data_IF_290787543040
#
_entry.id   IF_290787543040
#
_cell.length_a   1.000
_cell.length_b   1.000
_cell.length_c   1.000
_cell.angle_alpha   90.00
_cell.angle_beta   90.00
_cell.angle_gamma   90.00
#
_symmetry.space_group_name_H-M   'P 1'
#
loop_
_entity.id
_entity.type
_entity.pdbx_description
1 polymer ?
#
# COMPACT_ATOMS: atom_id res chain seq x y z
N UNK A 1 25.90 4.33 -12.55
CA UNK A 1 24.58 3.86 -12.15
C UNK A 1 24.33 3.59 -10.74
N UNK A 2 23.73 3.34 -10.19
CA UNK A 2 23.01 2.60 -8.91
C UNK A 2 21.53 2.40 -8.47
N UNK A 3 21.17 0.66 -8.00
CA UNK A 3 20.24 0.54 -8.04
C UNK A 3 20.11 -0.09 -6.74
N UNK A 4 18.68 0.31 -5.68
CA UNK A 4 18.77 -0.18 -4.38
C UNK A 4 17.11 -1.24 -4.56
N UNK A 5 17.13 -2.55 -4.41
CA UNK A 5 15.79 -3.18 -4.16
C UNK A 5 15.75 -3.65 -2.83
N UNK A 6 14.08 -3.48 -1.79
CA UNK A 6 13.97 -4.12 -1.00
C UNK A 6 12.91 -4.57 -1.23
N UNK A 7 12.68 -5.58 -0.24
CA UNK A 7 11.75 -6.77 -0.26
C UNK A 7 11.05 -7.02 1.02
N UNK A 8 9.52 -6.75 1.75
CA UNK A 8 9.82 -7.68 2.84
C UNK A 8 8.58 -8.55 2.63
N UNK A 9 8.25 -9.27 3.60
CA UNK A 9 7.27 -10.34 3.91
C UNK A 9 6.93 -10.14 5.51
N UNK A 10 5.84 -9.64 5.90
CA UNK A 10 5.53 -9.70 6.70
C UNK A 10 3.80 -10.05 7.02
N UNK A 11 3.98 -10.64 8.67
CA UNK A 11 2.48 -10.78 8.86
C UNK A 11 2.18 -9.91 10.15
N UNK A 12 1.67 -9.74 10.26
CA UNK A 12 1.23 -8.79 12.14
C UNK A 12 0.18 -9.34 12.59
N UNK A 13 0.23 -9.97 13.50
CA UNK A 13 -1.11 -10.49 14.37
C UNK A 13 -1.35 -10.17 15.67
N UNK A 14 -2.60 -9.25 16.28
CA UNK A 14 -2.84 -9.54 17.33
C UNK A 14 -4.27 -10.44 18.23
N UNK A 15 -3.85 -10.02 19.56
CA UNK A 15 -5.30 -10.91 19.70
C UNK A 15 -5.33 -10.10 21.17
N UNK A 16 -7.05 -9.46 20.91
CA UNK A 16 -7.55 -8.24 21.69
C UNK A 16 -7.06 -6.99 20.99
N UNK A 17 -7.88 -6.06 21.85
CA UNK A 17 -8.13 -4.35 21.73
C UNK A 17 -6.00 -4.36 21.38
N UNK A 18 -5.89 -3.69 20.38
CA UNK A 18 -5.14 -3.42 19.95
C UNK A 18 -5.29 -2.00 19.92
N UNK A 19 -4.47 -1.25 21.40
CA UNK A 19 -4.94 -0.01 21.24
C UNK A 19 -4.87 1.27 20.27
N UNK A 20 -6.11 1.83 20.36
CA UNK A 20 -6.05 2.54 19.44
C UNK A 20 -6.28 2.49 17.69
N UNK A 21 -7.41 1.21 17.34
CA UNK A 21 -7.66 1.49 16.33
C UNK A 21 -9.01 2.37 16.18
N UNK A 22 -9.03 2.84 15.53
CA UNK A 22 -10.89 3.62 15.57
C UNK A 22 -12.03 3.10 14.92
N UNK A 23 -11.47 1.52 14.60
CA UNK A 23 -12.59 0.79 14.44
C UNK A 23 -13.37 -0.17 15.00
N UNK A 24 -13.26 0.19 16.51
CA UNK A 24 -14.06 -0.65 17.48
C UNK A 24 -13.20 -2.30 17.53
N UNK A 25 -12.30 -2.38 17.58
CA UNK A 25 -11.99 -3.81 17.71
C UNK A 25 -12.33 -4.57 19.22
N UNK A 26 -13.03 -5.31 19.18
CA UNK A 26 -13.69 -5.58 20.77
C UNK A 26 -12.93 -7.22 20.87
N UNK A 27 -12.65 -7.23 22.62
CA UNK A 27 -12.58 -8.09 22.94
C UNK A 27 -13.75 -9.05 23.06
N UNK A 28 -13.62 -9.85 22.83
CA UNK A 28 -14.48 -11.32 23.02
C UNK A 28 -13.98 -12.12 24.50
N UNK A 29 -14.97 -11.78 25.16
CA UNK A 29 -14.56 -11.72 27.04
C UNK A 29 -15.31 -13.13 27.17
N UNK A 30 -16.10 -14.09 25.84
CA UNK A 30 -16.17 -15.60 25.94
C UNK A 30 -15.65 -16.43 25.97
N UNK A 31 -14.81 -17.04 26.65
CA UNK A 31 -13.97 -18.04 26.43
C UNK A 31 -13.83 -19.21 25.29
N UNK A 32 -15.21 -19.69 24.94
CA UNK A 32 -15.58 -20.36 23.40
C UNK A 32 -15.45 -19.59 22.31
N UNK A 33 -15.28 -18.54 22.31
CA UNK A 33 -15.02 -17.79 21.43
C UNK A 33 -14.13 -17.01 21.02
N UNK A 34 -13.00 -16.85 22.07
CA UNK A 34 -11.71 -16.09 22.35
C UNK A 34 -10.96 -16.02 21.29
N UNK A 35 -10.67 -17.59 20.46
CA UNK A 35 -10.03 -17.61 19.02
C UNK A 35 -10.80 -16.16 18.17
N UNK A 36 -12.02 -15.79 18.40
CA UNK A 36 -12.33 -14.78 17.48
C UNK A 36 -11.55 -13.70 17.51
N UNK A 37 -10.89 -13.66 18.75
CA UNK A 37 -10.33 -12.08 18.96
C UNK A 37 -8.84 -12.01 18.00
N UNK A 38 -8.75 -13.52 17.59
CA UNK A 38 -7.41 -13.72 16.75
C UNK A 38 -7.88 -12.78 15.07
N UNK A 39 -6.79 -11.21 15.33
CA UNK A 39 -6.96 -10.67 13.72
C UNK A 39 -5.75 -10.19 13.79
N UNK A 40 -5.51 -10.03 11.93
CA UNK A 40 -4.60 -9.00 11.54
C UNK A 40 -4.45 -7.80 11.99
N UNK A 41 -3.41 -7.57 12.03
CA UNK A 41 -2.83 -5.68 12.50
C UNK A 41 -3.50 -5.10 11.54
N UNK A 42 -4.24 -4.00 11.69
CA UNK A 42 -4.75 -3.37 10.70
C UNK A 42 -4.22 -2.49 9.72
N UNK A 43 -2.78 -2.34 10.04
CA UNK A 43 -1.85 -1.95 9.28
C UNK A 43 -0.88 -3.03 8.68
N UNK A 44 -0.94 -4.12 8.73
CA UNK A 44 -0.25 -5.28 8.33
C UNK A 44 -0.69 -4.94 6.78
N UNK A 45 0.65 -4.96 5.93
CA UNK A 45 1.25 -5.29 4.66
C UNK A 45 1.75 -6.39 4.63
N UNK A 46 1.13 -6.93 4.00
CA UNK A 46 1.69 -8.41 3.52
C UNK A 46 3.20 -8.72 2.78
N UNK A 47 3.28 -8.17 1.89
CA UNK A 47 4.11 -7.74 1.12
C UNK A 47 4.67 -5.99 0.68
N UNK A 48 5.42 -5.75 0.70
CA UNK A 48 6.27 -4.33 0.64
C UNK A 48 7.37 -4.57 -0.62
N UNK A 49 7.42 -4.32 -1.58
CA UNK A 49 8.40 -3.67 -2.11
C UNK A 49 9.17 -2.59 -2.43
N UNK A 50 10.24 -1.75 -2.64
CA UNK A 50 10.68 -1.07 -3.05
C UNK A 50 11.63 -1.27 -3.92
N UNK A 51 11.95 -0.37 -4.69
CA UNK A 51 13.01 -0.16 -5.86
C UNK A 51 13.56 1.33 -5.72
N UNK A 52 14.69 1.76 -5.90
CA UNK A 52 15.40 3.51 -6.22
C UNK A 52 16.44 2.61 -7.05
N UNK A 53 16.70 3.67 -8.03
CA UNK A 53 17.51 3.65 -9.10
C UNK A 53 17.80 4.83 -9.53
N UNK A 54 19.32 5.50 -9.66
CA UNK A 54 19.67 6.84 -10.17
C UNK A 54 20.72 6.04 -11.02
N UNK A 55 20.52 6.45 -12.42
CA UNK A 55 20.71 6.67 -13.58
C UNK A 55 21.38 7.37 -14.38
N UNK A 56 22.88 7.86 -14.62
CA UNK A 56 23.17 8.54 -15.61
C UNK A 56 23.20 8.20 -17.19
N UNK A 57 22.63 9.20 -17.30
CA UNK A 57 22.49 8.10 -19.15
C UNK A 57 23.85 8.26 -19.71
N UNK A 58 23.75 7.52 -20.82
CA UNK A 58 25.41 7.02 -21.47
C UNK A 58 25.47 8.39 -22.72
N UNK A 59 25.17 9.45 -22.35
CA UNK A 59 25.73 10.34 -23.61
C UNK A 59 26.19 11.50 -23.02
N UNK A 60 27.08 12.16 -23.86
CA UNK A 60 28.57 13.16 -23.45
C UNK A 60 29.77 13.08 -23.36
N UNK A 61 30.03 14.25 -23.78
CA UNK A 61 32.10 14.10 -22.90
C UNK A 61 32.09 12.32 -22.12
N UNK A 62 32.74 11.93 -22.91
CA UNK A 62 33.70 10.71 -21.64
C UNK A 62 32.53 9.86 -21.17
N UNK A 63 31.47 9.01 -22.22
CA UNK A 63 30.16 8.54 -21.76
C UNK A 63 30.51 7.38 -23.29
N UNK A 64 29.49 6.48 -23.31
CA UNK A 64 29.70 5.36 -24.44
C UNK A 64 29.09 6.26 -25.40
N UNK A 65 28.26 6.92 -25.54
CA UNK A 65 27.52 7.60 -26.80
C UNK A 65 27.30 8.99 -27.01
N UNK A 66 27.29 9.44 -27.65
CA UNK A 66 27.29 11.06 -28.04
C UNK A 66 27.94 11.59 -27.87
N UNK A 67 29.39 11.36 -27.91
CA UNK A 67 30.46 12.28 -27.05
C UNK A 67 30.79 13.49 -27.35
N UNK A 68 30.34 13.87 -28.85
CA UNK A 68 30.62 15.14 -28.86
C UNK A 68 29.67 15.87 -29.91
N UNK A 69 29.65 17.14 -30.11
CA UNK A 69 28.73 17.69 -31.01
C UNK A 69 27.60 18.37 -30.05
N UNK A 70 26.60 18.68 -31.33
CA UNK A 70 25.40 19.24 -30.37
C UNK A 70 24.44 18.62 -30.03
N UNK A 71 24.31 17.00 -30.38
CA UNK A 71 23.76 15.83 -29.66
C UNK A 71 24.47 15.55 -27.99
N UNK A 72 25.71 15.68 -28.14
CA UNK A 72 26.47 15.55 -26.20
C UNK A 72 26.24 16.76 -25.66
N UNK A 73 26.11 17.81 -26.29
CA UNK A 73 25.71 18.64 -25.55
C UNK A 73 24.46 19.19 -25.07
N UNK A 74 23.03 18.47 -25.70
CA UNK A 74 21.86 18.73 -25.11
C UNK A 74 21.47 17.46 -24.48
N UNK A 75 21.66 16.16 -25.07
CA UNK A 75 21.79 15.14 -24.36
C UNK A 75 22.81 14.23 -23.11
N UNK A 76 24.05 15.38 -23.28
CA UNK A 76 24.38 14.60 -22.06
C UNK A 76 24.48 15.60 -20.86
N UNK A 77 24.94 14.27 -20.03
CA UNK A 77 25.18 15.29 -18.40
C UNK A 77 23.57 14.89 -17.83
N UNK A 78 22.79 14.20 -18.68
CA UNK A 78 21.11 14.21 -17.42
C UNK A 78 21.26 12.99 -16.64
N UNK A 79 20.94 12.91 -15.47
CA UNK A 79 20.39 11.79 -14.33
C UNK A 79 18.87 11.24 -14.48
N UNK A 80 18.45 10.34 -14.01
CA UNK A 80 17.23 10.12 -14.04
C UNK A 80 17.18 9.07 -12.63
N UNK A 81 16.48 9.90 -11.76
CA UNK A 81 16.12 8.79 -10.74
C UNK A 81 14.16 8.32 -10.65
N UNK A 82 14.76 7.23 -10.30
CA UNK A 82 13.01 6.38 -9.68
C UNK A 82 13.24 5.82 -8.60
N UNK A 83 12.09 6.06 -7.64
CA UNK A 83 11.16 5.17 -6.66
C UNK A 83 10.50 4.81 -6.84
N UNK A 84 10.43 3.77 -6.67
CA UNK A 84 9.12 2.65 -6.79
C UNK A 84 8.47 2.06 -6.16
N UNK A 85 7.01 1.99 -5.32
CA UNK A 85 6.84 1.60 -4.08
C UNK A 85 5.66 0.80 -4.65
N UNK A 86 5.83 -0.27 -3.79
CA UNK A 86 4.66 -1.36 -3.97
C UNK A 86 4.02 -2.01 -2.75
N UNK A 87 2.73 -1.84 -2.41
CA UNK A 87 2.70 -2.11 -1.45
C UNK A 87 0.88 -3.62 -1.60
N UNK A 88 0.98 -4.81 -0.96
CA UNK A 88 -0.44 -5.18 -1.06
C UNK A 88 -1.13 -4.23 0.33
N UNK A 89 -2.54 -4.57 0.10
CA UNK A 89 -3.73 -3.41 0.66
C UNK A 89 -3.48 -4.22 1.99
N UNK A 90 -4.35 -3.69 2.91
CA UNK A 90 -4.39 -3.54 4.41
C UNK A 90 -5.84 -4.40 4.25
N UNK A 91 -5.78 -5.08 6.04
CA UNK A 91 -6.73 -5.77 6.22
C UNK A 91 -8.43 -4.80 6.54
N UNK A 92 -9.34 -5.37 6.32
CA UNK A 92 -10.71 -4.47 6.32
C UNK A 92 -11.33 -5.42 7.21
N UNK A 93 -12.01 -4.81 8.17
CA UNK A 93 -13.02 -5.77 8.72
C UNK A 93 -14.67 -5.04 7.73
N UNK A 94 -15.26 -6.14 7.69
CA UNK A 94 -16.72 -6.21 8.09
C UNK A 94 -17.99 -5.91 9.04
N UNK A 95 -18.23 -5.07 9.21
CA UNK A 95 -19.46 -4.96 9.89
C UNK A 95 -20.53 -5.13 9.72
N UNK A 96 -21.60 -5.34 11.04
CA UNK A 96 -23.02 -5.24 11.05
C UNK A 96 -23.95 -4.62 11.58
N UNK A 97 -24.77 -4.23 11.55
CA UNK A 97 -25.60 -3.47 12.66
C UNK A 97 -25.07 -4.13 13.97
N UNK A 98 -25.11 -3.07 14.97
CA UNK A 98 -24.69 -3.86 16.17
C UNK A 98 -25.64 -4.78 16.58
N UNK A 99 -25.86 -5.77 17.37
CA UNK A 99 -26.47 -6.72 17.91
C UNK A 99 -26.72 -6.09 18.93
N UNK A 100 -27.82 -6.22 19.80
CA UNK A 100 -28.00 -6.07 21.34
C UNK A 100 -27.36 -6.71 22.16
N UNK A 101 -26.01 -7.47 21.61
CA UNK A 101 -25.59 -8.03 22.79
C UNK A 101 -24.86 -7.62 23.77
N UNK A 102 -24.60 -6.10 24.63
CA UNK A 102 -24.59 -5.44 25.01
C UNK A 102 -22.85 -5.03 25.05
N UNK A 103 -22.55 -4.34 26.25
CA UNK A 103 -20.95 -3.39 25.91
C UNK A 103 -20.37 -4.42 25.63
N UNK A 104 -20.19 -5.34 24.67
CA UNK A 104 -19.27 -6.72 24.52
C UNK A 104 -18.87 -6.88 23.42
N UNK A 105 -19.89 -6.98 22.12
CA UNK A 105 -19.87 -7.28 20.86
C UNK A 105 -19.85 -6.07 19.92
N UNK A 106 -19.22 -6.20 18.92
CA UNK A 106 -19.13 -5.39 18.09
C UNK A 106 -20.13 -6.33 16.42
N UNK A 107 -20.59 -5.10 16.00
CA UNK A 107 -21.24 -5.42 14.94
C UNK A 107 -20.38 -6.53 13.75
N UNK A 108 -19.98 -7.53 14.30
CA UNK A 108 -19.85 -7.90 12.78
C UNK A 108 -20.75 -9.02 11.89
N UNK A 109 -20.56 -8.67 10.45
CA UNK A 109 -21.55 -9.35 9.80
C UNK A 109 -21.20 -10.69 9.73
N UNK A 110 -21.98 -11.79 9.22
CA UNK A 110 -21.50 -13.04 9.37
C UNK A 110 -21.22 -13.63 7.79
N UNK A 111 -20.56 -14.41 7.72
CA UNK A 111 -19.71 -14.87 6.47
C UNK A 111 -20.69 -15.72 5.91
N UNK A 112 -21.67 -15.41 4.92
CA UNK A 112 -22.51 -16.55 4.50
C UNK A 112 -21.59 -17.83 2.91
N UNK A 113 -21.19 -16.62 2.06
CA UNK A 113 -20.40 -17.49 1.36
C UNK A 113 -19.26 -17.10 1.01
N UNK A 114 -18.02 -17.46 0.60
CA UNK A 114 -16.67 -17.68 0.55
C UNK A 114 -16.29 -15.82 -0.16
N UNK A 115 -15.35 -15.05 0.48
CA UNK A 115 -15.11 -13.68 0.05
C UNK A 115 -14.45 -13.69 -1.22
N UNK A 116 -15.78 -13.09 -2.45
CA UNK A 116 -15.36 -13.11 -4.14
C UNK A 116 -14.69 -11.71 -4.27
N UNK A 117 -13.47 -11.35 -4.89
CA UNK A 117 -13.18 -9.89 -5.21
C UNK A 117 -13.75 -9.56 -6.99
N UNK A 118 -14.31 -8.47 -6.78
CA UNK A 118 -15.19 -7.96 -8.14
C UNK A 118 -14.43 -7.27 -8.51
N UNK A 119 -12.73 -6.58 -7.86
CA UNK A 119 -11.67 -5.83 -8.55
C UNK A 119 -12.55 -4.46 -9.02
N UNK A 120 -13.47 -3.95 -8.73
CA UNK A 120 -13.98 -2.45 -8.86
C UNK A 120 -13.39 -1.49 -8.27
N UNK A 121 -13.69 -0.25 -8.77
CA UNK A 121 -12.54 0.65 -8.77
C UNK A 121 -13.45 2.48 -8.75
N UNK A 122 -14.89 2.27 -9.13
CA UNK A 122 -15.06 3.48 -8.76
C UNK A 122 -16.22 3.42 -7.73
N UNK A 123 -16.81 4.59 -7.61
CA UNK A 123 -17.97 4.74 -6.67
C UNK A 123 -19.46 4.31 -6.48
N UNK A 124 -19.59 3.46 -7.69
CA UNK A 124 -20.39 2.88 -8.03
C UNK A 124 -20.17 0.87 -8.06
N UNK A 125 -18.80 1.21 -8.69
CA UNK A 125 -18.22 -0.11 -8.84
C UNK A 125 -18.16 -1.25 -7.33
N UNK A 126 -18.49 -2.16 -6.90
CA UNK A 126 -18.39 -2.81 -5.91
C UNK A 126 -16.89 -3.50 -5.50
N UNK A 127 -16.06 -3.25 -5.03
CA UNK A 127 -14.53 -3.78 -4.82
C UNK A 127 -14.75 -4.92 -4.67
N UNK A 128 -15.67 -5.72 -3.46
CA UNK A 128 -15.51 -7.47 -3.57
C UNK A 128 -17.64 -7.40 -2.84
N UNK A 129 -17.67 -8.48 -3.64
CA UNK A 129 -19.58 -8.81 -3.74
C UNK A 129 -20.18 -9.09 -1.85
N UNK A 130 -20.90 -7.78 -1.73
CA UNK A 130 -21.07 -8.17 -0.88
C UNK A 130 -21.95 -8.95 -0.20
N UNK A 131 -22.90 -9.79 -1.18
CA UNK A 131 -23.78 -10.77 -1.14
C UNK A 131 -22.62 -11.91 -0.40
N UNK A 132 -21.70 -12.13 0.14
CA UNK A 132 -20.64 -12.90 0.75
C UNK A 132 -21.11 -12.43 2.21
N UNK A 133 -21.50 -11.63 2.57
CA UNK A 133 -22.00 -11.11 4.24
C UNK A 133 -23.19 -10.90 4.17
N UNK A 134 -23.74 -11.08 5.47
CA UNK A 134 -25.38 -11.35 6.05
C UNK A 134 -25.08 -10.27 7.61
N UNK A 135 -26.09 -9.83 7.75
CA UNK A 135 -26.30 -8.88 9.20
C UNK A 135 -26.21 -10.10 10.38
N UNK A 136 -25.34 -10.31 10.83
CA UNK A 136 -25.66 -11.32 12.57
C UNK A 136 -26.76 -11.39 12.79
N UNK A 137 -27.81 -12.42 13.41
CA UNK A 137 -29.29 -12.57 14.58
C UNK A 137 -28.51 -11.76 15.33
N UNK A 138 -29.91 -10.71 15.71
CA UNK A 138 -29.97 -10.23 17.47
C UNK A 138 -29.21 -11.21 17.99
N UNK A 139 -28.46 -10.63 19.73
CA UNK A 139 -28.09 -11.34 20.56
C UNK A 139 -27.00 -12.34 19.96
N UNK A 140 -26.34 -12.57 18.09
CA UNK A 140 -24.99 -13.23 18.51
C UNK A 140 -24.13 -12.30 17.82
N UNK A 141 -22.98 -13.38 17.77
CA UNK A 141 -21.52 -12.89 17.40
C UNK A 141 -21.75 -13.18 15.73
N UNK A 142 -21.33 -12.39 14.95
CA UNK A 142 -21.08 -12.55 13.95
C UNK A 142 -19.93 -13.55 13.28
N UNK A 143 -19.64 -13.92 12.42
CA UNK A 143 -18.61 -15.04 12.00
C UNK A 143 -17.50 -14.92 10.89
N UNK A 144 -17.53 -12.91 10.63
CA UNK A 144 -16.70 -12.61 9.73
C UNK A 144 -15.70 -12.54 10.81
N UNK A 145 -14.68 -13.17 10.05
CA UNK A 145 -13.18 -12.74 10.72
C UNK A 145 -12.95 -11.32 10.85
N UNK A 146 -11.93 -10.97 11.34
CA UNK A 146 -11.25 -9.39 11.65
C UNK A 146 -10.28 -9.53 10.54
N UNK A 147 -10.10 -8.71 9.91
CA UNK A 147 -9.06 -8.66 8.47
C UNK A 147 -9.34 -9.25 7.41
N UNK A 148 -10.85 -10.38 7.19
CA UNK A 148 -11.28 -11.03 6.12
C UNK A 148 -10.95 -10.84 5.24
N UNK A 149 -11.23 -8.65 4.57
CA UNK A 149 -11.09 -8.54 3.16
C UNK A 149 -9.30 -8.08 3.39
N UNK A 150 -8.93 -7.55 2.16
CA UNK A 150 -7.68 -6.66 1.60
C UNK A 150 -8.33 -5.79 1.08
N UNK A 151 -7.53 -4.25 1.22
CA UNK A 151 -7.71 -3.09 0.32
C UNK A 151 -7.46 -3.54 -0.97
N UNK A 152 -7.34 -2.40 -2.08
CA UNK A 152 -6.45 -2.59 -2.85
C UNK A 152 -5.30 -2.25 -2.69
N UNK A 153 -4.17 -2.64 -3.49
CA UNK A 153 -3.13 -2.65 -3.56
C UNK A 153 -2.59 -1.00 -4.02
N UNK A 154 -1.55 -0.75 -3.38
CA UNK A 154 -0.96 0.77 -3.76
C UNK A 154 0.23 -0.28 -4.42
N UNK A 155 0.29 1.20 -5.80
CA UNK A 155 1.38 1.34 -6.97
C UNK A 155 1.78 2.85 -6.65
N UNK A 156 3.04 3.33 -6.23
CA UNK A 156 3.67 4.40 -6.48
C UNK A 156 4.57 4.58 -7.52
N UNK A 157 5.18 5.23 -8.45
CA UNK A 157 6.09 6.13 -9.18
C UNK A 157 6.66 7.27 -9.02
N UNK A 158 7.51 7.97 -8.42
CA UNK A 158 8.33 8.81 -8.58
C UNK A 158 9.43 8.97 -9.19
N UNK A 159 9.32 9.70 -10.14
CA UNK A 159 10.71 9.89 -11.47
C UNK A 159 10.83 11.18 -10.98
N UNK A 160 12.13 11.30 -11.32
CA UNK A 160 12.97 13.18 -11.87
C UNK A 160 14.24 12.57 -12.45
N UNK A 161 14.13 13.52 -13.19
CA UNK A 161 15.17 14.08 -13.92
C UNK A 161 15.87 15.14 -13.98
N UNK A 162 17.53 15.57 -13.77
CA UNK A 162 18.24 16.39 -13.32
C UNK A 162 19.38 16.69 -14.06
N UNK A 163 20.03 17.39 -14.69
CA UNK A 163 20.87 18.01 -15.04
C UNK A 163 21.95 19.14 -14.39
N UNK A 164 23.09 19.12 -14.19
CA UNK A 164 23.96 20.47 -13.93
C UNK A 164 24.39 20.63 -14.52
N UNK A 165 24.63 22.30 -15.28
CA UNK A 165 25.17 23.07 -16.03
C UNK A 165 26.76 23.51 -15.57
N UNK A 166 27.65 23.60 -15.41
CA UNK A 166 28.70 24.24 -15.01
C UNK A 166 28.61 25.67 -15.95
N UNK A 167 28.55 26.92 -15.12
CA UNK A 167 28.68 28.09 -16.10
C UNK A 167 30.03 28.94 -15.70
N UNK A 168 30.07 28.83 -14.73
CA UNK A 168 31.57 28.96 -14.41
C UNK A 168 32.73 28.58 -13.44
N UNK A 169 33.24 28.75 -13.46
CA UNK A 169 34.37 27.68 -11.90
C UNK A 169 33.79 28.06 -10.47
N UNK A 170 32.91 29.13 -10.43
CA UNK A 170 31.96 29.51 -9.22
C UNK A 170 30.21 29.26 -8.92
N UNK A 171 29.98 29.34 -10.39
CA UNK A 171 28.63 29.17 -10.58
C UNK A 171 28.19 27.72 -11.60
N UNK A 172 27.33 26.94 -10.72
CA UNK A 172 26.97 26.36 -11.01
C UNK A 172 25.32 26.15 -11.42
N UNK A 173 24.38 26.02 -12.10
CA UNK A 173 23.46 25.39 -12.67
C UNK A 173 22.64 24.26 -12.06
N UNK A 174 21.59 23.91 -11.80
CA UNK A 174 21.26 22.67 -11.50
C UNK A 174 19.54 22.88 -11.86
N UNK A 175 19.19 22.08 -12.62
CA UNK A 175 17.54 21.88 -13.66
C UNK A 175 17.29 20.44 -12.81
N UNK A 176 16.40 20.58 -12.42
CA UNK A 176 15.28 19.29 -11.76
C UNK A 176 14.25 19.28 -12.37
N UNK A 177 13.48 18.25 -12.82
CA UNK A 177 12.24 18.18 -13.18
C UNK A 177 11.55 17.04 -12.60
N UNK A 178 10.61 16.94 -11.40
CA UNK A 178 10.02 15.80 -9.99
C UNK A 178 8.65 15.56 -10.58
N UNK A 179 8.42 14.52 -11.03
CA UNK A 179 7.05 13.85 -10.72
C UNK A 179 6.95 12.94 -10.36
N UNK A 180 5.65 13.57 -9.48
CA UNK A 180 5.21 11.89 -8.26
C UNK A 180 4.08 11.97 -8.68
N UNK A 181 3.84 10.55 -8.12
CA UNK A 181 2.68 9.81 -8.01
C UNK A 181 2.06 9.18 -9.80
N UNK A 182 2.94 8.71 -10.71
CA UNK A 182 3.04 8.68 -12.28
C UNK A 182 2.70 7.48 -12.46
#
# INVERSE_FOLDING_TARGET
>A
WAVGAAYTLAKGMAYGVAGNTSDGSMNIDIPELFDLNGQLNGVDRRHNFQLTNIWELPFGPGKSMLTDGVGAAILGGWQVNNIISWYTGTPWNVGGASPNCGSGCSGRADLVAPVRYLGGRGPQDPYFDPASFEEAEDDTIGTAAYGILWSPRTFNWDFSVFRNFPITERFNMKFTAEFFNF
#
